data_IF_525113571345
#
_entry.id   IF_525113571345
#
_cell.length_a   1.000
_cell.length_b   1.000
_cell.length_c   1.000
_cell.angle_alpha   90.00
_cell.angle_beta   90.00
_cell.angle_gamma   90.00
#
_symmetry.space_group_name_H-M   'P 1'
#
loop_
_entity.id
_entity.type
_entity.pdbx_description
1 polymer ?
#
# COMPACT_ATOMS: atom_id res chain seq x y z
N UNK A 1 -11.32 -4.80 25.61
CA UNK A 1 -11.04 -4.73 24.16
C UNK A 1 -11.14 -5.07 23.05
N UNK A 2 -11.71 -4.85 21.96
CA UNK A 2 -12.17 -5.97 20.64
C UNK A 2 -11.11 -6.35 20.08
N UNK A 3 -11.25 -7.45 20.16
CA UNK A 3 -9.49 -8.62 19.52
C UNK A 3 -10.40 -8.66 17.89
N UNK A 4 -10.44 -7.99 17.15
CA UNK A 4 -11.28 -8.05 15.38
C UNK A 4 -10.09 -8.19 15.05
N UNK A 5 -9.55 -9.06 13.68
CA UNK A 5 -8.81 -8.78 13.60
C UNK A 5 -9.38 -7.88 11.42
N UNK A 6 -8.42 -7.07 11.52
CA UNK A 6 -8.64 -6.19 10.60
C UNK A 6 -7.49 -6.28 9.23
N UNK A 7 -7.93 -6.13 7.54
CA UNK A 7 -7.74 -6.12 6.72
C UNK A 7 -7.38 -4.69 6.53
N UNK A 8 -6.37 -4.13 6.56
CA UNK A 8 -6.20 -2.60 6.22
C UNK A 8 -5.65 -2.77 5.00
N UNK A 9 -6.19 -1.73 3.81
CA UNK A 9 -5.56 -1.67 2.36
C UNK A 9 -5.18 -0.60 2.23
N UNK A 10 -3.97 0.44 1.88
CA UNK A 10 -3.84 1.77 1.29
C UNK A 10 -3.04 1.70 -0.20
N UNK A 11 -3.71 2.41 -0.77
CA UNK A 11 -3.78 2.83 -2.13
C UNK A 11 -3.63 4.39 -2.48
N UNK A 12 -3.01 5.69 -1.39
CA UNK A 12 -3.24 6.71 -1.64
C UNK A 12 -2.06 7.66 -2.32
N UNK A 13 -1.00 7.09 -2.94
CA UNK A 13 0.25 7.55 -3.10
C UNK A 13 1.18 6.89 -3.96
N UNK A 14 1.94 6.29 -3.80
CA UNK A 14 3.03 5.75 -4.29
C UNK A 14 2.89 4.32 -4.28
N UNK A 15 2.86 3.57 -3.06
CA UNK A 15 2.72 2.54 -2.76
C UNK A 15 1.87 2.02 -2.55
N UNK A 16 1.34 0.39 -2.80
CA UNK A 16 0.13 -0.44 -2.65
C UNK A 16 0.64 -1.39 -1.43
N UNK A 17 0.24 -0.98 -0.06
CA UNK A 17 0.32 -1.72 1.24
C UNK A 17 -1.07 -2.47 1.40
N UNK A 18 -0.54 -3.76 2.11
CA UNK A 18 -2.34 -4.85 2.57
C UNK A 18 -1.62 -5.15 4.26
N UNK A 19 -2.25 -5.38 4.66
CA UNK A 19 -2.26 -5.69 6.69
C UNK A 19 -2.96 -6.07 7.31
N UNK A 20 -2.45 -6.83 8.45
CA UNK A 20 -3.64 -8.06 9.24
C UNK A 20 -3.32 -7.24 10.53
N UNK A 21 -4.50 -6.47 11.21
CA UNK A 21 -3.80 -6.32 12.30
C UNK A 21 -5.27 -7.33 13.61
N UNK A 22 -4.94 -7.26 14.82
CA UNK A 22 -5.71 -7.55 15.82
C UNK A 22 -5.57 -6.76 17.04
N UNK A 23 -6.59 -5.64 17.07
CA UNK A 23 -6.51 -4.24 17.43
C UNK A 23 -5.06 -3.60 16.94
N UNK A 24 -4.84 -3.52 18.10
CA UNK A 24 -3.28 -2.34 17.90
C UNK A 24 -2.01 -3.31 17.41
N UNK A 25 -2.35 -4.76 17.30
CA UNK A 25 -1.22 -5.16 17.26
C UNK A 25 -1.16 -5.46 15.62
N UNK A 26 -0.07 -5.33 14.59
CA UNK A 26 0.21 -5.97 13.68
C UNK A 26 0.59 -7.87 13.29
N UNK A 27 0.14 -8.05 12.85
CA UNK A 27 0.22 -9.27 12.77
C UNK A 27 0.94 -9.48 11.11
N UNK A 28 0.55 -8.91 10.25
CA UNK A 28 1.57 -8.99 8.83
C UNK A 28 1.39 -7.37 7.92
N UNK A 29 2.61 -7.38 7.67
CA UNK A 29 2.33 -5.87 6.65
C UNK A 29 3.29 -6.27 5.37
N UNK A 30 2.45 -5.98 4.24
CA UNK A 30 3.10 -6.70 3.38
C UNK A 30 2.63 -4.50 2.24
N UNK A 31 4.29 -4.42 1.72
CA UNK A 31 4.53 -3.32 0.74
C UNK A 31 5.00 -3.01 -0.77
N UNK A 32 4.17 -3.09 -1.69
CA UNK A 32 4.48 -3.15 -3.02
C UNK A 32 5.05 -1.56 -3.38
N UNK A 33 6.47 -1.06 -3.02
CA UNK A 33 6.99 0.39 -3.04
C UNK A 33 7.16 0.82 -4.80
N UNK A 34 6.30 1.57 -5.73
CA UNK A 34 6.62 2.54 -6.85
C UNK A 34 7.53 3.09 -7.13
N UNK A 35 8.30 3.55 -6.09
CA UNK A 35 9.69 4.73 -5.79
C UNK A 35 10.36 4.63 -7.42
N UNK A 36 10.75 3.61 -7.48
CA UNK A 36 11.57 3.04 -9.01
C UNK A 36 10.60 3.45 -10.20
N UNK A 37 9.44 3.43 -10.30
CA UNK A 37 8.77 3.57 -11.34
C UNK A 37 8.54 5.21 -11.88
N UNK A 38 8.47 5.89 -10.71
CA UNK A 38 8.55 7.60 -10.48
C UNK A 38 9.50 8.75 -10.60
N UNK A 39 10.80 7.44 -10.93
CA UNK A 39 12.15 8.28 -10.72
C UNK A 39 12.28 8.71 -12.17
N UNK A 40 11.72 8.44 -13.38
CA UNK A 40 12.10 9.16 -14.62
C UNK A 40 11.02 10.43 -14.54
N UNK A 41 10.19 10.99 -13.96
CA UNK A 41 9.45 11.80 -13.72
C UNK A 41 10.09 12.97 -13.20
N UNK A 42 10.69 12.51 -11.98
CA UNK A 42 10.99 13.79 -10.87
C UNK A 42 10.35 13.67 -9.99
N UNK A 43 9.05 12.63 -10.27
CA UNK A 43 8.12 12.77 -8.53
C UNK A 43 7.00 12.02 -8.94
N UNK A 44 6.56 11.65 -7.75
CA UNK A 44 4.91 10.35 -8.24
C UNK A 44 3.95 11.45 -9.23
N UNK A 45 4.03 10.17 -10.74
CA UNK A 45 2.92 10.40 -11.58
C UNK A 45 2.01 9.47 -11.46
N UNK A 46 0.74 10.36 -11.34
CA UNK A 46 -0.59 9.81 -11.21
C UNK A 46 -0.89 8.25 -11.95
N UNK A 47 -0.86 8.79 -12.97
CA UNK A 47 -1.03 7.31 -13.82
C UNK A 47 -0.73 6.49 -13.53
N UNK A 48 0.77 6.37 -13.34
CA UNK A 48 1.51 5.02 -13.16
C UNK A 48 1.01 4.56 -12.22
N UNK A 49 1.02 5.74 -10.74
CA UNK A 49 0.66 5.09 -9.91
C UNK A 49 -0.64 4.42 -9.94
N UNK A 50 -1.90 4.70 -10.31
CA UNK A 50 -2.82 4.25 -9.98
C UNK A 50 -2.92 3.11 -11.24
N UNK A 51 -2.18 2.38 -12.32
CA UNK A 51 -1.92 1.18 -12.46
C UNK A 51 -1.34 0.39 -11.77
N UNK A 52 -0.40 0.80 -11.20
CA UNK A 52 0.36 -0.06 -10.05
C UNK A 52 -0.70 -0.58 -9.00
N UNK A 53 -1.03 0.52 -8.22
CA UNK A 53 -2.32 -0.08 -7.44
C UNK A 53 -3.13 -1.29 -8.11
N UNK A 54 -3.87 -1.20 -9.17
CA UNK A 54 -4.16 -1.96 -9.89
C UNK A 54 -3.54 -3.25 -10.10
N UNK A 55 -2.33 -3.43 -10.47
CA UNK A 55 -1.81 -4.47 -10.31
C UNK A 55 -1.38 -5.50 -9.28
N UNK A 56 -1.08 -4.68 -8.44
CA UNK A 56 -0.67 -4.80 -6.88
C UNK A 56 -1.58 -5.94 -5.77
N UNK A 57 -2.98 -5.02 -6.15
CA UNK A 57 -4.11 -5.59 -5.22
C UNK A 57 -5.03 -6.60 -5.62
#
# INVERSE_FOLDING_TARGET
MNNSLILAIDTSCDDTAAAVTKGTTVLSNVIASQTQLHQPYGGVFPTVAKQAHKENI
#
